data_IF_195430822830
#
_entry.id   IF_195430822830
#
_cell.length_a   1.000
_cell.length_b   1.000
_cell.length_c   1.000
_cell.angle_alpha   90.00
_cell.angle_beta   90.00
_cell.angle_gamma   90.00
#
_symmetry.space_group_name_H-M   'P 1'
#
loop_
_entity.id
_entity.type
_entity.pdbx_description
1 polymer ?
#
# COMPACT_ATOMS: atom_id res chain seq x y z
N UNK A 1 -12.93 -24.14 -7.66
CA UNK A 1 -12.49 -23.13 -6.98
C UNK A 1 -11.31 -23.21 -6.28
N UNK A 2 -10.68 -22.39 -7.30
CA UNK A 2 -8.99 -21.93 -6.75
C UNK A 2 -9.02 -21.53 -5.03
N UNK A 3 -8.55 -21.67 -4.70
CA UNK A 3 -8.41 -21.24 -3.21
C UNK A 3 -6.74 -20.52 -3.76
N UNK A 4 -7.09 -19.45 -4.12
CA UNK A 4 -5.51 -18.39 -4.04
C UNK A 4 -4.92 -18.45 -2.39
N UNK A 5 -3.86 -19.33 -2.33
CA UNK A 5 -3.32 -18.70 -0.81
C UNK A 5 -2.50 -17.63 -1.32
N UNK A 6 -3.09 -16.17 -1.37
CA UNK A 6 -2.66 -14.79 -1.37
C UNK A 6 -2.05 -14.65 -0.22
N UNK A 7 -0.88 -14.33 -0.22
CA UNK A 7 0.35 -14.03 0.61
C UNK A 7 -0.41 -12.86 1.85
N UNK A 8 -0.48 -13.15 2.81
CA UNK A 8 -1.02 -12.30 3.85
C UNK A 8 -0.21 -10.84 3.92
N UNK A 9 -1.28 -10.09 3.32
CA UNK A 9 -0.82 -8.57 3.21
C UNK A 9 -1.39 -8.10 4.23
N UNK A 10 -0.21 -7.68 5.74
CA UNK A 10 -0.46 -7.35 6.91
C UNK A 10 -0.44 -5.22 6.27
N UNK A 11 -1.40 -4.94 7.14
CA UNK A 11 -2.30 -3.59 6.98
C UNK A 11 -2.59 -3.02 8.59
N UNK A 12 -1.58 -1.60 8.64
CA UNK A 12 -1.81 -1.52 10.14
C UNK A 12 -2.16 0.18 9.93
N UNK A 13 -3.50 0.31 10.36
CA UNK A 13 -4.31 1.44 10.32
C UNK A 13 -4.42 1.99 11.64
N UNK A 14 -3.46 3.23 11.68
CA UNK A 14 -3.17 3.90 12.80
C UNK A 14 -3.80 5.47 13.23
N UNK A 15 -3.77 5.98 14.43
CA UNK A 15 -4.88 6.79 14.81
C UNK A 15 -3.77 7.99 14.49
N UNK A 16 -2.75 8.30 13.71
CA UNK A 16 -2.46 9.27 13.67
C UNK A 16 -2.06 9.24 12.28
N UNK A 17 -3.45 8.70 11.65
CA UNK A 17 -3.75 8.77 10.22
C UNK A 17 -2.39 8.33 9.21
N UNK A 18 -1.53 7.83 9.60
CA UNK A 18 -0.25 6.80 9.17
C UNK A 18 -0.18 5.43 8.94
N UNK A 19 -0.62 5.03 8.06
CA UNK A 19 -1.39 3.63 7.85
C UNK A 19 0.15 2.86 7.43
N UNK A 20 0.28 1.38 7.35
CA UNK A 20 1.84 1.11 6.65
C UNK A 20 0.92 -0.48 6.24
N UNK A 21 1.49 -1.25 4.93
CA UNK A 21 1.19 -2.37 4.39
C UNK A 21 2.56 -3.07 3.88
N UNK A 22 2.07 -4.38 3.79
CA UNK A 22 3.34 -5.25 3.67
C UNK A 22 3.19 -6.03 2.64
N UNK A 23 3.36 -5.72 0.71
CA UNK A 23 3.41 -6.71 -0.42
C UNK A 23 4.31 -7.20 -0.62
N UNK A 24 3.94 -7.82 -1.90
CA UNK A 24 4.86 -8.35 -2.77
C UNK A 24 4.31 -7.71 -4.25
N UNK A 25 5.50 -7.69 -4.95
CA UNK A 25 5.03 -6.78 -6.14
C UNK A 25 5.47 -4.88 -6.65
N UNK A 26 4.82 -4.65 -7.61
CA UNK A 26 6.00 -3.29 -8.39
C UNK A 26 4.47 -2.47 -6.83
N UNK A 27 5.14 -0.96 -7.36
CA UNK A 27 3.98 0.28 -6.45
C UNK A 27 2.89 0.37 -6.92
N UNK A 28 2.28 -0.29 -8.55
CA UNK A 28 0.79 0.04 -8.54
C UNK A 28 0.47 -1.46 -7.36
N UNK A 29 0.59 -2.43 -7.11
CA UNK A 29 0.48 -3.27 -5.93
C UNK A 29 -0.45 -2.87 -4.96
N UNK A 30 1.11 -1.93 -4.09
CA UNK A 30 0.67 -1.11 -3.18
C UNK A 30 0.06 0.05 -3.10
N UNK A 31 -0.27 0.78 -3.88
CA UNK A 31 -1.29 1.98 -4.28
C UNK A 31 -3.06 1.28 -4.06
N UNK A 32 -3.09 -0.20 -4.79
CA UNK A 32 -4.22 -0.97 -5.01
C UNK A 32 -4.93 -1.26 -3.57
N UNK A 33 -3.26 -1.93 -2.98
CA UNK A 33 -3.92 -2.51 -1.56
C UNK A 33 -4.23 -1.29 -0.56
N UNK A 34 -3.31 -0.14 -0.42
CA UNK A 34 -3.85 0.88 0.31
C UNK A 34 -5.20 1.58 -0.09
N UNK A 35 -5.08 1.78 -1.44
CA UNK A 35 -6.54 2.59 -1.71
C UNK A 35 -7.40 1.50 -1.26
N UNK A 36 -7.38 0.38 -1.56
CA UNK A 36 -8.46 -0.74 -0.97
C UNK A 36 -9.02 -0.70 0.66
N UNK A 37 -7.75 -0.68 1.27
CA UNK A 37 -7.66 -0.41 2.61
C UNK A 37 -8.63 1.06 3.66
N UNK A 38 -8.22 2.17 2.65
CA UNK A 38 -8.72 3.61 2.44
C UNK A 38 -10.43 3.14 2.31
N UNK A 39 -10.45 2.65 1.35
CA UNK A 39 -12.33 2.41 0.98
C UNK A 39 -12.53 1.68 1.88
N UNK A 40 -12.45 0.47 2.51
CA UNK A 40 -12.54 -0.12 3.73
C UNK A 40 -12.86 0.94 5.11
N UNK A 41 -12.10 1.99 5.46
CA UNK A 41 -11.91 2.56 6.54
C UNK A 41 -13.33 3.84 6.48
N UNK A 42 -13.79 4.15 4.75
CA UNK A 42 -15.14 4.65 4.88
C UNK A 42 -14.45 6.16 4.11
N UNK A 43 -12.72 6.11 3.20
CA UNK A 43 -12.30 7.52 2.80
C UNK A 43 -12.64 6.67 1.47
N UNK A 44 -11.92 7.55 -0.02
CA UNK A 44 -12.08 7.32 -0.93
C UNK A 44 -10.70 7.34 -1.92
N UNK A 45 -9.76 7.39 -0.95
CA UNK A 45 -8.43 7.46 -1.81
C UNK A 45 -7.28 7.05 -0.74
N UNK A 46 -6.03 6.51 -1.24
CA UNK A 46 -4.76 6.40 -0.59
C UNK A 46 -4.06 7.28 -1.03
N UNK A 47 -2.94 7.65 -0.41
CA UNK A 47 -2.25 8.47 -0.90
C UNK A 47 -0.70 8.08 -0.31
N UNK A 48 0.46 7.18 -0.53
CA UNK A 48 1.59 6.92 -0.63
C UNK A 48 2.41 7.30 -0.19
N UNK A 49 3.47 7.49 1.18
CA UNK A 49 4.17 8.45 1.33
C UNK A 49 5.45 7.95 1.02
N UNK A 50 5.41 6.95 1.36
CA UNK A 50 7.06 5.96 1.04
C UNK A 50 6.63 4.64 0.64
N UNK A 51 7.86 4.17 0.01
CA UNK A 51 7.59 2.52 -0.21
C UNK A 51 8.87 1.98 -0.05
N UNK A 52 9.39 1.45 0.88
CA UNK A 52 10.71 0.92 1.17
C UNK A 52 10.69 -0.93 1.52
N UNK A 53 11.70 -1.34 1.12
CA UNK A 53 12.19 -2.95 1.34
C UNK A 53 12.14 -3.33 2.45
N UNK A 54 11.11 -4.43 2.53
CA UNK A 54 11.12 -5.33 4.53
C UNK A 54 12.81 -5.56 4.70
N UNK A 55 13.09 -6.06 3.50
CA UNK A 55 14.65 -6.50 3.94
C UNK A 55 15.38 -5.35 3.10
N UNK A 56 16.25 -4.67 3.99
CA UNK A 56 17.31 -3.04 3.52
C UNK A 56 18.34 -3.95 2.55
N UNK A 57 18.72 -5.51 3.04
CA UNK A 57 19.93 -6.01 2.02
C UNK A 57 19.65 -6.17 0.48
N UNK A 58 18.02 -6.22 0.19
CA UNK A 58 17.76 -6.37 -0.91
C UNK A 58 17.62 -5.33 -1.93
N UNK A 59 18.26 -4.98 -3.19
CA UNK A 59 18.05 -3.93 -4.10
C UNK A 59 16.32 -3.15 -4.41
N UNK A 60 16.18 -2.25 -4.12
CA UNK A 60 15.25 -1.58 -4.29
C UNK A 60 13.96 -1.79 -5.00
N UNK A 61 12.88 -2.18 -4.71
CA UNK A 61 11.34 -2.82 -5.70
C UNK A 61 11.92 -4.58 -5.53
N UNK A 62 12.65 -4.84 -5.15
CA UNK A 62 13.11 -6.29 -5.04
C UNK A 62 12.63 -7.28 -3.62
N UNK A 63 11.72 -8.46 -3.58
CA UNK A 63 11.38 -8.98 -2.43
C UNK A 63 9.88 -8.35 -2.10
N UNK A 64 9.75 -8.53 -0.60
CA UNK A 64 8.66 -7.74 0.16
C UNK A 64 8.81 -6.30 0.40
N UNK A 65 7.70 -5.58 -0.09
CA UNK A 65 7.91 -3.86 0.40
C UNK A 65 6.87 -3.68 1.56
N UNK A 66 7.03 -2.31 1.97
CA UNK A 66 6.57 -1.79 3.06
C UNK A 66 6.31 -0.72 2.33
N UNK A 67 5.01 -0.10 2.23
CA UNK A 67 4.42 1.40 2.00
C UNK A 67 3.73 1.74 3.12
N UNK A 68 3.87 2.91 3.47
CA UNK A 68 3.42 4.25 4.32
C UNK A 68 2.47 4.71 3.85
N UNK A 69 1.31 4.84 3.81
CA UNK A 69 0.58 5.75 3.41
C UNK A 69 -0.71 6.35 4.09
N UNK A 70 -1.78 7.46 3.66
CA UNK A 70 -2.43 7.92 4.83
C UNK A 70 -3.98 7.91 3.57
N UNK A 71 -4.81 7.90 4.29
CA UNK A 71 -6.39 7.97 3.90
C UNK A 71 -6.45 9.21 3.57
N UNK A 72 -7.46 9.42 2.20
CA UNK A 72 -7.74 10.70 2.22
C UNK A 72 -9.24 10.86 1.48
N UNK A 73 -9.79 11.73 1.78
CA UNK A 73 -11.31 11.61 1.30
C UNK A 73 -11.50 12.48 0.08
N UNK A 74 -10.40 12.90 -0.31
CA UNK A 74 -10.14 13.37 -1.70
C UNK A 74 -9.76 12.31 -2.86
N UNK A 75 -10.70 12.34 -3.82
CA UNK A 75 -9.60 10.98 -5.19
C UNK A 75 -8.24 11.72 -5.46
N UNK A 76 -7.51 10.65 -4.70
CA UNK A 76 -5.91 10.38 -5.57
C UNK A 76 -5.76 10.90 -6.28
N UNK A 77 -4.74 11.95 -6.79
CA UNK A 77 -4.41 12.28 -7.31
C UNK A 77 -3.59 11.50 -8.53
N UNK A 78 -4.29 10.88 -9.79
CA UNK A 78 -3.43 10.23 -10.94
C UNK A 78 -1.84 10.67 -11.21
N UNK A 79 -1.32 9.95 -10.28
CA UNK A 79 0.13 9.92 -10.79
C UNK A 79 0.23 10.25 -12.10
N UNK A 80 0.14 11.76 -12.77
CA UNK A 80 1.00 11.98 -13.87
C UNK A 80 2.54 11.53 -13.99
N UNK A 81 3.38 10.53 -14.13
CA UNK A 81 4.74 10.51 -14.37
C UNK A 81 4.66 11.22 -15.50
N UNK A 82 5.66 12.24 -15.89
CA UNK A 82 5.79 13.25 -16.94
C UNK A 82 6.24 12.51 -18.51
#
# INVERSE_FOLDING_TARGET
MLVLLGACTTIKLNHDNTNSITYKGGPEVGQQLATRACRKAGERSAIIISTVNKDPSLPPGTGRQVATFRCSSDEAPATNSG
#
